data_IF_463269011691
#
_entry.id   IF_463269011691
#
_cell.length_a   1.000
_cell.length_b   1.000
_cell.length_c   1.000
_cell.angle_alpha   90.00
_cell.angle_beta   90.00
_cell.angle_gamma   90.00
#
_symmetry.space_group_name_H-M   'P 1'
#
loop_
_entity.id
_entity.type
_entity.pdbx_description
1 polymer ?
#
# COMPACT_ATOMS: atom_id res chain seq x y z
N UNK A 1 -11.64 -19.83 -29.62
CA UNK A 1 -11.81 -18.59 -29.82
C UNK A 1 -12.02 -18.31 -28.01
N UNK A 2 -11.07 -17.57 -27.20
CA UNK A 2 -11.70 -16.97 -26.24
C UNK A 2 -12.32 -16.00 -26.39
N UNK A 3 -14.23 -16.64 -25.83
CA UNK A 3 -15.08 -15.31 -25.80
C UNK A 3 -14.79 -14.56 -23.90
N UNK A 4 -14.17 -13.38 -24.12
CA UNK A 4 -14.30 -12.42 -22.84
C UNK A 4 -15.80 -11.60 -22.56
N UNK A 5 -16.70 -12.20 -21.94
CA UNK A 5 -17.75 -11.06 -22.10
C UNK A 5 -16.94 -10.24 -21.17
N UNK A 6 -18.14 -8.62 -21.12
CA UNK A 6 -17.78 -7.07 -20.55
C UNK A 6 -17.69 -7.53 -18.63
N UNK A 7 -18.40 -8.09 -18.69
CA UNK A 7 -18.60 -8.69 -16.86
C UNK A 7 -17.24 -9.25 -16.25
N UNK A 8 -16.48 -10.20 -17.22
CA UNK A 8 -15.53 -10.67 -16.73
C UNK A 8 -14.25 -10.00 -16.51
N UNK A 9 -14.34 -9.17 -17.81
CA UNK A 9 -13.32 -8.11 -18.22
C UNK A 9 -13.43 -6.76 -17.26
N UNK A 10 -14.37 -6.73 -16.28
CA UNK A 10 -14.42 -5.69 -15.38
C UNK A 10 -13.61 -6.04 -14.55
N UNK A 11 -14.38 -7.11 -13.71
CA UNK A 11 -13.57 -8.26 -12.82
C UNK A 11 -12.61 -8.45 -12.90
N UNK A 12 -11.78 -8.96 -13.70
CA UNK A 12 -10.64 -8.79 -13.77
C UNK A 12 -10.07 -7.74 -13.77
N UNK A 13 -10.21 -6.35 -14.27
CA UNK A 13 -10.01 -5.27 -14.12
C UNK A 13 -10.00 -4.84 -12.74
N UNK A 14 -10.57 -5.17 -11.98
CA UNK A 14 -11.58 -4.70 -10.63
C UNK A 14 -10.51 -5.57 -9.82
N UNK A 15 -10.02 -6.39 -9.69
CA UNK A 15 -8.90 -7.33 -9.26
C UNK A 15 -7.55 -7.33 -9.17
N UNK A 16 -7.42 -6.69 -10.66
CA UNK A 16 -5.84 -6.28 -11.04
C UNK A 16 -5.62 -4.85 -10.43
N UNK A 17 -7.20 -4.12 -10.54
CA UNK A 17 -6.82 -2.77 -9.65
C UNK A 17 -6.54 -2.68 -8.30
N UNK A 18 -7.01 -3.40 -7.61
CA UNK A 18 -7.68 -3.73 -5.99
C UNK A 18 -5.71 -3.99 -5.53
N UNK A 19 -5.53 -4.97 -6.40
CA UNK A 19 -3.98 -6.03 -6.72
C UNK A 19 -2.74 -4.65 -6.17
N UNK A 20 -2.78 -4.01 -7.72
CA UNK A 20 -2.21 -3.28 -7.80
C UNK A 20 -1.95 -1.99 -6.89
N UNK A 21 -3.50 -1.47 -6.42
CA UNK A 21 -3.23 -0.41 -5.06
C UNK A 21 -2.59 -0.76 -4.11
N UNK A 22 -2.79 -2.36 -3.81
CA UNK A 22 -2.69 -2.25 -2.31
C UNK A 22 -0.92 -2.80 -2.18
N UNK A 23 -0.36 -3.35 -3.05
CA UNK A 23 1.07 -3.75 -3.92
C UNK A 23 2.14 -2.57 -3.73
N UNK A 24 1.45 -1.41 -4.33
CA UNK A 24 2.62 -0.53 -4.12
C UNK A 24 2.17 0.53 -3.18
N UNK A 25 1.20 0.30 -2.09
CA UNK A 25 1.09 1.32 -0.81
C UNK A 25 2.05 1.49 0.22
N UNK A 26 2.76 0.11 0.19
CA UNK A 26 3.57 0.14 1.03
C UNK A 26 5.22 0.25 0.94
N UNK A 27 5.34 0.78 -0.46
CA UNK A 27 6.65 1.45 -0.61
C UNK A 27 6.88 2.93 -0.27
N UNK A 28 8.16 3.21 0.19
CA UNK A 28 8.92 4.00 0.46
C UNK A 28 8.32 4.49 2.03
N UNK A 29 7.97 3.26 2.68
CA UNK A 29 7.69 3.58 4.28
C UNK A 29 9.29 3.09 4.76
N UNK A 30 9.36 4.24 5.93
CA UNK A 30 11.31 3.70 6.58
C UNK A 30 10.17 3.84 7.92
N UNK A 31 11.06 2.94 8.97
CA UNK A 31 10.49 2.58 10.67
C UNK A 31 11.04 3.34 11.07
N UNK A 32 10.99 3.79 12.04
CA UNK A 32 11.74 4.37 13.53
C UNK A 32 13.48 3.75 13.43
N UNK A 33 12.82 2.55 13.79
CA UNK A 33 14.54 1.87 13.85
C UNK A 33 15.14 2.10 13.07
N UNK A 34 14.74 1.60 11.81
CA UNK A 34 15.44 2.34 10.48
C UNK A 34 16.10 3.00 10.16
N UNK A 35 15.39 4.48 11.00
CA UNK A 35 15.60 5.71 11.00
C UNK A 35 17.06 6.05 11.97
N UNK A 36 16.89 5.57 12.93
CA UNK A 36 17.75 5.53 13.68
C UNK A 36 17.23 6.19 15.28
N UNK A 37 16.23 6.90 14.93
CA UNK A 37 15.51 7.69 16.06
C UNK A 37 14.07 6.97 16.57
N UNK A 38 13.87 6.27 17.73
CA UNK A 38 13.05 5.65 17.95
C UNK A 38 12.46 6.47 19.31
N UNK A 39 11.24 7.42 19.45
CA UNK A 39 10.42 8.51 20.59
C UNK A 39 10.16 7.72 21.49
N UNK A 40 10.21 7.79 22.86
CA UNK A 40 9.39 6.88 24.08
C UNK A 40 8.12 7.09 24.17
N UNK A 41 7.62 5.67 23.88
CA UNK A 41 6.30 5.25 24.05
C UNK A 41 5.95 5.45 22.26
N UNK A 42 6.91 5.29 20.94
CA UNK A 42 6.07 4.70 20.11
C UNK A 42 6.61 3.48 19.65
N UNK A 43 6.37 2.49 18.85
CA UNK A 43 6.83 1.37 18.38
C UNK A 43 7.37 1.75 17.47
N UNK A 44 8.84 0.70 17.66
CA UNK A 44 9.70 0.32 16.76
C UNK A 44 9.34 0.17 15.45
N UNK A 45 8.73 -0.29 15.09
CA UNK A 45 7.95 -0.26 13.47
C UNK A 45 7.08 0.81 13.01
N UNK A 46 7.04 1.97 13.89
CA UNK A 46 6.33 3.12 13.84
C UNK A 46 6.59 4.09 12.57
N UNK A 47 6.47 4.64 11.56
CA UNK A 47 6.91 5.02 10.45
C UNK A 47 7.37 6.06 10.76
N UNK A 48 8.80 6.30 10.57
CA UNK A 48 9.86 7.91 11.04
C UNK A 48 8.72 9.09 10.31
N UNK A 49 8.37 8.95 9.37
CA UNK A 49 7.84 10.27 8.47
C UNK A 49 5.99 10.01 8.71
N UNK A 50 5.26 9.97 8.88
CA UNK A 50 4.15 9.35 9.14
C UNK A 50 3.25 10.69 8.29
N UNK A 51 3.28 9.86 6.56
CA UNK A 51 2.70 10.76 5.91
C UNK A 51 1.07 10.60 5.58
N UNK A 52 0.36 10.41 6.69
CA UNK A 52 -1.33 10.04 6.60
C UNK A 52 -2.10 10.97 5.60
N UNK A 53 -1.88 12.41 5.60
CA UNK A 53 -2.39 13.53 4.83
C UNK A 53 -2.17 13.23 3.46
N UNK A 54 -1.26 12.53 3.03
CA UNK A 54 -0.91 12.39 1.44
C UNK A 54 -1.53 10.84 1.67
N UNK A 55 -2.02 9.65 1.81
CA UNK A 55 -2.23 8.68 1.70
C UNK A 55 -4.11 8.39 2.23
N UNK A 56 -4.29 9.09 2.67
CA UNK A 56 -6.07 9.68 2.72
C UNK A 56 -6.09 10.42 1.36
#
# INVERSE_FOLDING_TARGET
MIQISFIFGCAIYGIIWFLTLFMVLPWGVVSQVEHGEVQPGSSESAPARPRIYRKL
#
